data_IF_445659921704
#
_entry.id   IF_445659921704
#
_cell.length_a   1.000
_cell.length_b   1.000
_cell.length_c   1.000
_cell.angle_alpha   90.00
_cell.angle_beta   90.00
_cell.angle_gamma   90.00
#
_symmetry.space_group_name_H-M   'P 1'
#
loop_
_entity.id
_entity.type
_entity.pdbx_description
1 polymer ?
#
# COMPACT_ATOMS: atom_id res chain seq x y z
N UNK A 1 -1.45 -15.93 0.68
CA UNK A 1 0.07 -15.83 0.28
C UNK A 1 0.35 -15.04 1.30
N UNK A 2 1.23 -15.82 2.05
CA UNK A 2 1.35 -14.82 3.68
C UNK A 2 2.53 -13.98 3.21
N UNK A 3 2.99 -12.74 4.33
CA UNK A 3 3.50 -11.61 4.27
C UNK A 3 4.81 -11.60 5.42
N UNK A 4 5.81 -11.31 5.23
CA UNK A 4 6.69 -10.75 5.97
C UNK A 4 6.87 -9.10 6.00
N UNK A 5 7.41 -9.00 7.31
CA UNK A 5 7.97 -7.56 7.58
C UNK A 5 9.78 -7.65 7.34
N UNK A 6 10.00 -6.85 6.67
CA UNK A 6 11.85 -7.06 6.64
C UNK A 6 12.49 -5.67 7.57
N UNK A 7 13.31 -5.66 8.16
CA UNK A 7 14.24 -4.86 8.96
C UNK A 7 15.81 -5.21 8.25
N UNK A 8 16.15 -4.03 7.40
CA UNK A 8 17.35 -3.78 6.82
C UNK A 8 18.46 -3.53 7.71
N UNK A 9 20.03 -4.26 8.06
CA UNK A 9 20.30 -4.26 8.70
C UNK A 9 21.86 -4.55 7.62
N UNK A 10 22.69 -2.82 7.66
CA UNK A 10 23.63 -3.61 7.22
C UNK A 10 24.97 -3.44 8.45
N UNK A 11 25.55 -4.37 8.33
CA UNK A 11 26.64 -4.97 9.20
C UNK A 11 27.83 -3.68 9.28
N UNK A 12 27.90 -2.74 8.23
CA UNK A 12 28.68 -1.78 8.01
C UNK A 12 28.86 -0.21 8.22
N UNK A 13 27.43 -0.31 8.29
CA UNK A 13 27.54 1.32 8.81
C UNK A 13 27.30 2.79 9.62
N UNK A 14 28.48 1.34 11.20
CA UNK A 14 29.02 2.23 12.17
C UNK A 14 29.82 2.78 12.29
N UNK A 15 30.98 3.33 10.87
CA UNK A 15 32.23 4.19 10.93
C UNK A 15 32.07 5.37 10.00
N UNK A 16 30.99 5.63 9.62
CA UNK A 16 31.21 7.01 8.31
C UNK A 16 30.40 8.24 9.27
N UNK A 17 30.69 8.98 9.95
CA UNK A 17 30.18 10.48 9.97
C UNK A 17 30.57 11.14 9.24
N UNK A 18 29.63 12.27 8.90
CA UNK A 18 29.86 14.00 8.56
C UNK A 18 30.05 13.86 6.63
N UNK A 19 29.38 14.55 5.94
CA UNK A 19 28.93 15.97 6.07
C UNK A 19 27.53 15.76 5.32
N UNK A 20 26.88 16.97 5.34
CA UNK A 20 25.94 18.15 4.60
C UNK A 20 24.99 17.84 3.50
N UNK A 21 24.00 17.65 3.78
CA UNK A 21 22.85 18.35 3.51
C UNK A 21 22.76 19.79 2.64
N UNK A 22 22.70 20.13 1.00
CA UNK A 22 21.35 20.96 1.04
C UNK A 22 20.92 21.34 -0.23
N UNK A 23 19.84 20.20 -0.80
CA UNK A 23 19.66 20.89 -2.48
C UNK A 23 18.45 21.84 -1.97
N UNK A 24 18.67 22.99 -2.64
CA UNK A 24 17.66 24.40 -2.63
C UNK A 24 16.67 24.47 -3.76
N UNK A 25 15.02 23.75 -3.42
CA UNK A 25 14.38 24.13 -4.71
C UNK A 25 13.02 25.05 -3.97
N UNK A 26 13.42 25.92 -4.29
CA UNK A 26 12.20 27.32 -3.96
C UNK A 26 12.18 27.46 -5.58
N UNK A 27 10.16 27.23 -5.69
CA UNK A 27 9.61 27.38 -7.17
C UNK A 27 8.45 26.34 -7.06
N UNK A 28 7.38 26.73 -6.77
CA UNK A 28 6.75 27.91 -7.15
C UNK A 28 4.92 27.74 -6.27
N UNK A 29 4.16 28.42 -6.03
CA UNK A 29 2.66 28.22 -5.58
C UNK A 29 2.26 28.97 -6.74
N UNK A 30 0.83 27.83 -6.47
CA UNK A 30 -0.23 28.35 -7.71
C UNK A 30 -1.77 27.92 -6.90
N UNK A 31 -2.45 28.14 -5.81
CA UNK A 31 -3.67 28.48 -5.84
C UNK A 31 -5.25 28.61 -7.09
N UNK A 32 -6.12 28.21 -6.73
CA UNK A 32 -7.58 28.08 -7.18
C UNK A 32 -8.15 28.24 -8.62
N UNK A 33 -9.17 27.41 -8.80
CA UNK A 33 -10.50 27.86 -9.48
C UNK A 33 -11.70 26.80 -9.12
N UNK A 34 -12.48 27.13 -8.25
CA UNK A 34 -13.76 27.74 -8.60
C UNK A 34 -14.50 27.73 -9.64
N UNK A 35 -15.67 27.19 -10.17
CA UNK A 35 -16.89 27.10 -10.58
C UNK A 35 -17.97 26.48 -10.03
N UNK A 36 -19.21 27.26 -9.52
CA UNK A 36 -20.51 26.89 -9.23
C UNK A 36 -21.11 25.72 -10.43
N UNK A 37 -21.86 25.45 -10.26
CA UNK A 37 -22.41 24.52 -10.77
C UNK A 37 -23.49 24.92 -11.92
N UNK A 38 -24.09 24.27 -12.16
CA UNK A 38 -25.73 24.57 -12.79
C UNK A 38 -26.56 22.92 -13.10
N UNK A 39 -27.63 23.21 -12.64
CA UNK A 39 -28.76 22.06 -12.70
C UNK A 39 -29.01 22.54 -14.08
N UNK A 40 -29.87 21.50 -14.58
CA UNK A 40 -30.42 20.99 -16.12
C UNK A 40 -31.76 21.14 -15.66
N UNK A 41 -32.32 22.32 -15.70
CA UNK A 41 -34.07 22.11 -15.61
C UNK A 41 -34.60 21.46 -16.60
N UNK A 42 -35.01 20.13 -16.49
CA UNK A 42 -35.60 19.12 -17.06
C UNK A 42 -37.49 19.55 -17.29
N UNK A 43 -37.49 19.61 -18.50
CA UNK A 43 -39.25 19.56 -18.55
C UNK A 43 -40.01 18.59 -17.89
N UNK A 44 -41.31 19.30 -17.27
CA UNK A 44 -42.39 18.20 -15.95
C UNK A 44 -42.81 16.76 -17.05
N UNK A 45 -43.23 17.17 -18.36
CA UNK A 45 -43.52 15.97 -19.03
C UNK A 45 -42.53 14.67 -19.15
N UNK A 46 -41.28 14.24 -18.10
CA UNK A 46 -40.57 13.44 -18.41
C UNK A 46 -40.51 12.90 -17.27
N UNK A 47 -41.06 13.67 -15.79
CA UNK A 47 -40.97 13.13 -14.62
C UNK A 47 -42.38 12.05 -14.53
N UNK A 48 -43.04 12.04 -15.49
CA UNK A 48 -44.40 10.87 -15.47
C UNK A 48 -43.72 9.40 -16.06
N UNK A 49 -43.45 9.60 -16.94
CA UNK A 49 -42.36 8.55 -17.46
C UNK A 49 -41.69 7.86 -16.29
N UNK A 50 -41.13 8.77 -15.90
CA UNK A 50 -39.61 8.06 -14.63
C UNK A 50 -40.23 7.44 -13.67
N UNK A 51 -41.50 7.87 -12.86
CA UNK A 51 -42.18 7.10 -11.94
C UNK A 51 -42.84 5.68 -12.05
N UNK A 52 -43.07 5.84 -13.42
CA UNK A 52 -43.67 4.48 -13.82
C UNK A 52 -42.48 3.40 -14.08
N UNK A 53 -41.58 4.03 -14.50
CA UNK A 53 -40.27 2.82 -14.74
C UNK A 53 -39.59 2.61 -13.23
N UNK A 54 -39.90 3.52 -12.16
CA UNK A 54 -39.16 3.61 -10.57
C UNK A 54 -40.26 2.34 -9.69
N UNK A 55 -41.78 2.36 -9.88
CA UNK A 55 -42.44 1.24 -9.60
C UNK A 55 -42.33 -0.09 -10.24
N UNK A 56 -41.70 -0.70 -11.43
CA UNK A 56 -41.48 -1.60 -11.87
C UNK A 56 -40.43 -1.85 -11.38
N UNK A 57 -39.40 -1.26 -11.62
CA UNK A 57 -37.87 -1.34 -10.93
C UNK A 57 -37.90 -1.94 -9.22
N UNK A 58 -38.84 -1.41 -8.61
CA UNK A 58 -39.00 -2.12 -7.21
C UNK A 58 -38.80 -3.39 -6.57
N UNK A 59 -39.84 -4.09 -7.77
CA UNK A 59 -39.83 -5.70 -6.86
C UNK A 59 -39.13 -6.85 -7.76
N UNK A 60 -38.07 -5.84 -8.95
CA UNK A 60 -37.01 -6.93 -9.79
C UNK A 60 -35.55 -7.01 -9.24
N UNK A 61 -34.92 -6.39 -8.35
CA UNK A 61 -33.76 -6.63 -8.17
C UNK A 61 -33.62 -6.79 -6.72
N UNK A 62 -33.60 -8.34 -6.38
CA UNK A 62 -32.60 -8.42 -5.55
C UNK A 62 -31.48 -8.41 -5.74
N UNK A 63 -30.50 -7.85 -6.10
CA UNK A 63 -29.55 -7.46 -6.00
C UNK A 63 -28.27 -8.24 -4.78
N UNK A 64 -27.94 -9.22 -5.18
CA UNK A 64 -26.89 -10.21 -4.78
C UNK A 64 -25.72 -9.38 -3.80
N UNK A 65 -26.08 -8.63 -3.27
CA UNK A 65 -24.65 -8.20 -2.29
C UNK A 65 -23.41 -9.06 -1.99
N UNK A 66 -22.58 -8.82 -2.96
CA UNK A 66 -21.31 -9.82 -3.08
C UNK A 66 -20.64 -8.95 -1.55
N UNK A 67 -20.38 -9.15 -0.19
CA UNK A 67 -20.26 -9.07 0.45
C UNK A 67 -18.14 -9.04 0.07
N UNK A 68 -16.82 -8.62 -0.18
CA UNK A 68 -16.03 -8.62 -0.32
C UNK A 68 -15.68 -8.98 0.68
N UNK A 69 -15.16 -10.20 1.24
CA UNK A 69 -14.69 -10.80 2.34
C UNK A 69 -13.53 -10.59 2.17
N UNK A 70 -12.82 -9.35 3.59
CA UNK A 70 -12.00 -9.41 3.61
C UNK A 70 -10.88 -10.10 4.34
N UNK A 71 -10.66 -11.16 3.35
CA UNK A 71 -9.42 -12.46 3.69
C UNK A 71 -8.34 -11.74 4.51
N UNK A 72 -8.19 -12.06 5.47
CA UNK A 72 -7.56 -11.84 6.99
C UNK A 72 -5.67 -11.54 6.25
N UNK A 73 -5.57 -10.79 6.02
CA UNK A 73 -3.82 -11.19 5.75
C UNK A 73 -2.63 -11.42 6.57
N UNK A 74 -2.65 -13.03 6.49
CA UNK A 74 -1.47 -13.64 6.66
C UNK A 74 -0.38 -13.07 6.55
N UNK A 75 0.43 -12.41 8.42
CA UNK A 75 1.22 -12.21 8.50
C UNK A 75 2.55 -12.96 9.41
N UNK A 76 3.54 -12.81 8.94
CA UNK A 76 4.68 -14.14 9.28
C UNK A 76 5.28 -13.35 10.54
N UNK A 77 5.48 -11.77 10.80
CA UNK A 77 6.77 -11.84 11.53
C UNK A 77 7.72 -10.65 10.89
N UNK A 78 8.46 -10.35 11.30
CA UNK A 78 9.26 -9.74 11.14
C UNK A 78 11.02 -10.17 10.91
N UNK A 79 11.66 -10.24 9.92
CA UNK A 79 12.76 -11.16 9.46
C UNK A 79 14.14 -9.55 9.03
N UNK A 80 14.62 -10.41 9.28
CA UNK A 80 16.36 -9.25 9.16
C UNK A 80 16.63 -9.66 7.73
N UNK A 81 16.65 -8.26 7.13
CA UNK A 81 17.16 -8.09 5.43
C UNK A 81 18.81 -7.55 5.73
N UNK A 82 19.40 -7.64 4.14
CA UNK A 82 20.87 -6.84 4.18
C UNK A 82 21.19 -6.98 2.68
N UNK A 83 22.29 -6.36 2.47
CA UNK A 83 23.08 -6.14 0.93
C UNK A 83 22.25 -7.90 0.37
N UNK A 84 22.68 -8.70 1.29
CA UNK A 84 22.45 -9.83 0.32
C UNK A 84 20.46 -10.12 0.87
N UNK A 85 19.52 -9.74 0.09
CA UNK A 85 18.29 -9.79 0.23
C UNK A 85 17.54 -10.70 0.70
N UNK A 86 16.70 -10.68 1.81
CA UNK A 86 15.84 -11.92 2.07
C UNK A 86 14.81 -12.50 1.61
N UNK A 87 14.38 -11.88 0.55
CA UNK A 87 12.97 -11.58 -0.83
C UNK A 87 14.20 -10.70 -1.93
N UNK A 88 14.63 -11.33 -2.71
CA UNK A 88 15.49 -11.18 -3.64
C UNK A 88 15.06 -11.10 -5.56
N UNK A 89 14.08 -11.82 -5.32
CA UNK A 89 13.22 -12.28 -6.83
C UNK A 89 12.93 -10.86 -7.30
N UNK A 90 11.97 -10.09 -6.73
CA UNK A 90 11.66 -8.68 -7.62
C UNK A 90 11.48 -7.98 -6.48
N UNK A 91 11.46 -6.68 -6.76
CA UNK A 91 11.14 -4.92 -5.90
C UNK A 91 10.86 -3.93 -6.84
N UNK A 92 9.89 -3.06 -6.38
CA UNK A 92 8.94 -2.55 -6.40
C UNK A 92 8.74 -1.22 -5.44
N UNK A 93 9.36 0.38 -5.70
CA UNK A 93 9.19 0.97 -4.38
C UNK A 93 7.66 1.94 -5.29
N UNK A 94 6.76 2.19 -3.94
CA UNK A 94 5.60 2.67 -4.24
C UNK A 94 4.79 3.49 -3.17
N UNK A 95 5.02 5.15 -3.43
CA UNK A 95 4.09 6.00 -2.23
C UNK A 95 3.14 5.31 -1.72
N UNK A 96 2.01 4.70 -2.12
CA UNK A 96 0.87 3.95 -1.80
C UNK A 96 1.15 2.73 -1.51
N UNK A 97 2.11 2.29 -1.11
CA UNK A 97 2.54 0.83 -0.15
C UNK A 97 1.61 0.66 0.78
N UNK A 98 0.77 -0.25 0.68
CA UNK A 98 -0.09 -0.75 2.02
C UNK A 98 0.30 -2.50 2.10
N UNK A 99 0.16 -3.22 2.87
CA UNK A 99 0.37 -4.63 2.95
C UNK A 99 -0.21 -5.41 1.93
N UNK A 100 -1.30 -5.19 2.04
CA UNK A 100 -2.10 -6.14 1.11
C UNK A 100 -2.13 -5.44 -0.35
N UNK A 101 -1.30 -4.08 -1.02
CA UNK A 101 -1.00 -4.48 -2.04
C UNK A 101 0.17 -5.11 -2.58
N UNK A 102 1.47 -5.37 -1.56
CA UNK A 102 2.69 -5.95 -2.20
C UNK A 102 2.30 -7.39 -2.43
N UNK A 103 0.87 -7.98 -1.12
CA UNK A 103 0.71 -9.33 -1.38
C UNK A 103 -0.27 -9.93 -2.87
N UNK A 104 -1.42 -8.40 -3.66
CA UNK A 104 -1.68 -8.29 -4.32
C UNK A 104 -0.76 -8.64 -5.93
N UNK A 105 0.22 -7.94 -5.63
CA UNK A 105 1.87 -7.54 -6.34
C UNK A 105 2.30 -9.21 -7.53
N UNK A 106 2.80 -9.67 -5.96
CA UNK A 106 3.76 -10.58 -5.60
C UNK A 106 2.68 -11.66 -6.21
N UNK A 107 1.46 -11.91 -5.70
CA UNK A 107 0.47 -13.07 -6.34
C UNK A 107 0.38 -12.96 -7.85
N UNK A 108 0.25 -11.78 -8.29
CA UNK A 108 -0.45 -11.24 -9.99
C UNK A 108 1.04 -12.13 -10.53
N UNK A 109 2.46 -12.12 -10.16
CA UNK A 109 3.67 -12.17 -10.42
C UNK A 109 4.26 -14.04 -10.62
N UNK A 110 3.19 -14.67 -9.69
CA UNK A 110 3.60 -16.04 -9.00
C UNK A 110 4.34 -15.86 -7.92
N UNK A 111 4.69 -15.28 -7.30
CA UNK A 111 5.42 -15.34 -6.01
C UNK A 111 4.91 -16.17 -5.27
N UNK A 112 5.50 -17.15 -4.06
CA UNK A 112 5.22 -17.45 -2.75
C UNK A 112 4.70 -16.30 -1.58
N UNK A 113 6.04 -15.24 -1.54
CA UNK A 113 5.93 -14.90 -0.17
C UNK A 113 5.98 -13.33 -0.78
N UNK A 114 5.93 -12.07 0.10
CA UNK A 114 5.44 -10.75 -0.40
C UNK A 114 6.00 -10.20 0.98
N UNK A 115 7.13 -9.29 0.59
CA UNK A 115 7.78 -8.33 1.41
C UNK A 115 7.19 -7.10 1.63
N UNK A 116 6.99 -6.10 2.60
CA UNK A 116 7.10 -4.50 3.18
C UNK A 116 8.47 -4.21 3.87
N UNK A 117 9.15 -2.88 3.32
CA UNK A 117 10.59 -2.54 3.63
C UNK A 117 10.39 -1.29 3.54
N UNK A 118 11.21 -0.41 4.74
CA UNK A 118 11.53 0.57 4.35
C UNK A 118 9.86 1.95 4.49
N UNK A 119 8.79 1.51 4.59
CA UNK A 119 7.63 2.30 4.30
C UNK A 119 6.88 1.96 3.11
N UNK A 120 7.66 2.23 2.15
CA UNK A 120 6.91 2.24 0.75
C UNK A 120 7.81 1.33 -0.31
N UNK A 121 8.26 0.05 0.45
CA UNK A 121 9.27 -0.77 -0.49
C UNK A 121 8.21 -2.38 -0.46
N UNK A 122 8.02 -3.11 -1.30
CA UNK A 122 7.80 -4.49 -1.74
C UNK A 122 8.95 -4.76 -2.20
N UNK A 123 8.86 -6.57 -1.81
CA UNK A 123 10.15 -7.13 -2.14
C UNK A 123 8.71 -8.58 -2.65
N UNK A 124 9.27 -9.20 -3.55
CA UNK A 124 8.63 -10.11 -3.48
C UNK A 124 9.78 -12.14 -3.72
N UNK A 125 9.60 -13.25 -3.46
CA UNK A 125 10.65 -14.22 -3.69
C UNK A 125 9.96 -15.71 -3.46
N UNK A 126 10.63 -16.76 -3.12
CA UNK A 126 9.99 -17.68 -3.18
C UNK A 126 10.69 -18.73 -2.09
N UNK A 127 11.40 -17.76 -1.69
CA UNK A 127 11.96 -18.46 -0.21
C UNK A 127 12.41 -17.28 1.22
N UNK A 128 11.96 -16.76 2.28
CA UNK A 128 12.09 -16.01 3.15
C UNK A 128 13.03 -16.73 4.39
N UNK A 129 13.60 -16.00 5.34
CA UNK A 129 14.22 -16.11 6.63
C UNK A 129 15.75 -16.52 6.27
N UNK A 130 16.52 -16.17 5.75
CA UNK A 130 17.60 -16.74 5.65
C UNK A 130 18.95 -16.16 6.90
N UNK A 131 18.57 -14.45 7.31
CA UNK A 131 19.01 -13.84 8.49
C UNK A 131 18.43 -14.05 9.34
N UNK A 132 17.11 -14.86 9.69
CA UNK A 132 16.41 -14.90 11.10
C UNK A 132 15.20 -13.75 11.48
N UNK A 133 14.60 -14.40 12.52
CA UNK A 133 13.42 -13.80 12.85
C UNK A 133 13.64 -12.79 13.37
N UNK A 134 13.62 -11.39 13.54
CA UNK A 134 13.14 -10.39 15.35
C UNK A 134 12.29 -10.44 15.48
N UNK A 135 12.29 -8.98 16.41
CA UNK A 135 10.96 -9.17 17.51
C UNK A 135 10.14 -8.19 16.09
N UNK A 136 8.85 -8.32 16.44
CA UNK A 136 7.70 -7.17 15.76
C UNK A 136 8.16 -5.77 15.81
N UNK A 137 8.07 -5.21 16.79
CA UNK A 137 8.80 -3.92 17.58
C UNK A 137 9.64 -3.30 16.52
N UNK A 138 11.07 -3.99 16.22
CA UNK A 138 11.93 -4.16 14.68
C UNK A 138 11.26 -3.13 13.24
N UNK A 139 10.07 -4.10 12.90
CA UNK A 139 9.16 -3.82 11.63
C UNK A 139 7.92 -2.62 12.02
N UNK A 140 8.70 -1.58 12.90
CA UNK A 140 7.16 -0.90 12.94
C UNK A 140 6.86 0.67 12.62
N UNK A 141 7.99 1.14 11.17
CA UNK A 141 7.42 1.57 10.48
C UNK A 141 6.39 1.73 9.78
N UNK A 142 5.37 2.78 9.53
CA UNK A 142 4.06 3.27 9.56
C UNK A 142 4.16 2.90 7.81
N UNK A 143 2.95 2.66 7.42
CA UNK A 143 3.30 2.37 5.50
C UNK A 143 3.20 3.53 5.08
N UNK A 144 3.50 4.21 3.61
CA UNK A 144 2.98 5.00 2.71
C UNK A 144 1.54 5.05 2.70
N UNK A 145 1.12 4.42 1.90
CA UNK A 145 -0.67 4.44 1.69
C UNK A 145 -1.09 3.79 2.81
N UNK A 146 -0.57 3.45 4.02
CA UNK A 146 -1.82 3.48 5.23
C UNK A 146 -1.17 3.59 6.59
N UNK A 147 -0.96 4.66 7.50
CA UNK A 147 -0.24 4.90 8.51
C UNK A 147 -1.35 4.15 9.42
N UNK A 148 -2.22 3.14 9.68
CA UNK A 148 -2.28 2.48 10.38
C UNK A 148 -1.90 1.00 10.50
N UNK A 149 -1.35 0.92 9.09
CA UNK A 149 -0.40 -0.52 9.05
C UNK A 149 1.08 -0.18 8.64
N UNK A 150 1.50 -1.72 9.21
CA UNK A 150 3.75 -1.30 10.08
C UNK A 150 3.98 -2.24 8.19
N UNK A 151 4.72 -1.32 7.41
CA UNK A 151 6.01 -1.75 6.85
C UNK A 151 6.91 -1.90 6.58
N UNK A 152 7.73 -2.65 7.79
CA UNK A 152 8.89 -3.10 8.01
C UNK A 152 10.00 -2.02 8.49
N UNK A 153 10.65 -2.31 8.32
CA UNK A 153 11.78 -1.01 8.84
C UNK A 153 13.36 -0.49 8.01
N UNK A 154 14.00 0.55 7.56
CA UNK A 154 14.98 0.70 7.66
C UNK A 154 16.04 1.20 8.26
N UNK A 155 16.82 0.43 9.42
CA UNK A 155 17.93 0.85 10.09
C UNK A 155 18.96 1.32 9.40
N UNK A 156 19.13 2.60 8.91
CA UNK A 156 20.10 3.45 8.57
C UNK A 156 20.14 4.12 10.60
N UNK A 157 20.95 3.46 11.20
CA UNK A 157 20.97 4.26 12.29
C UNK A 157 21.30 6.03 12.17
N UNK A 158 20.21 6.66 11.82
CA UNK A 158 20.89 8.17 11.71
C UNK A 158 20.98 9.19 13.68
#
# INVERSE_FOLDING_TARGET
MPLVKLNFRDRQSSTSRRDSKLRDLSKIKAELFYQKGTTCDMPLTRLALLVVVLSVALAGFCGAATTKRKTGLMRLGCFVDSAERDLDEFFKKSNYVKPEYCVSLCKERGYRFAGVQATDWCHCGNTFGRHGQVADSECSLACAGDKKQTCGNLLDET
#
